data_IF_281273562154
#
_entry.id   IF_281273562154
#
_cell.length_a   1.000
_cell.length_b   1.000
_cell.length_c   1.000
_cell.angle_alpha   90.00
_cell.angle_beta   90.00
_cell.angle_gamma   90.00
#
_symmetry.space_group_name_H-M   'P 1'
#
loop_
_entity.id
_entity.type
_entity.pdbx_description
1 polymer ?
#
# COMPACT_ATOMS: atom_id res chain seq x y z
N UNK A 1 -53.57 4.15 -0.96
CA UNK A 1 -52.40 3.11 -0.41
C UNK A 1 -51.60 2.08 -1.66
N UNK A 2 -52.28 2.04 -2.29
CA UNK A 2 -51.09 1.04 -3.13
C UNK A 2 -50.30 1.75 -4.04
N UNK A 3 -50.07 2.72 -4.17
CA UNK A 3 -49.05 3.31 -5.35
C UNK A 3 -47.79 4.00 -4.32
N UNK A 4 -47.79 4.09 -2.56
CA UNK A 4 -47.18 4.58 -1.66
C UNK A 4 -46.34 3.19 -1.53
N UNK A 5 -46.37 1.97 -1.72
CA UNK A 5 -46.29 0.78 -1.46
C UNK A 5 -45.42 0.34 -2.70
N UNK A 6 -45.61 0.59 -3.89
CA UNK A 6 -44.96 0.39 -4.95
C UNK A 6 -43.88 1.03 -4.98
N UNK A 7 -43.94 2.28 -5.11
CA UNK A 7 -42.57 3.20 -5.12
C UNK A 7 -41.53 2.81 -3.51
N UNK A 8 -42.08 2.40 -2.53
CA UNK A 8 -41.36 1.74 -1.71
C UNK A 8 -40.45 0.63 -1.92
N UNK A 9 -41.08 -0.19 -2.30
CA UNK A 9 -40.46 -1.79 -3.00
C UNK A 9 -39.39 -1.71 -4.00
N UNK A 10 -39.30 -0.24 -5.16
CA UNK A 10 -38.90 0.24 -6.52
C UNK A 10 -37.61 0.79 -5.40
N UNK A 11 -37.75 1.29 -4.36
CA UNK A 11 -36.96 1.96 -3.75
C UNK A 11 -35.73 1.11 -3.31
N UNK A 12 -36.44 0.04 -2.40
CA UNK A 12 -35.63 -1.02 -1.57
C UNK A 12 -34.90 -2.39 -2.80
N UNK A 13 -35.47 -2.41 -4.17
CA UNK A 13 -35.08 -2.97 -4.69
C UNK A 13 -33.86 -2.32 -5.30
N UNK A 14 -34.35 -0.80 -5.61
CA UNK A 14 -33.02 0.12 -6.05
C UNK A 14 -31.71 -0.12 -4.93
N UNK A 15 -31.83 0.16 -3.72
CA UNK A 15 -31.10 0.09 -2.80
C UNK A 15 -30.13 -1.10 -3.12
N UNK A 16 -30.61 -2.38 -2.70
CA UNK A 16 -30.12 -3.76 -3.03
C UNK A 16 -29.41 -3.72 -4.29
N UNK A 17 -30.03 -3.44 -4.90
CA UNK A 17 -29.24 -3.67 -6.68
C UNK A 17 -27.83 -2.82 -6.43
N UNK A 18 -27.76 -1.43 -5.75
CA UNK A 18 -26.54 -1.08 -5.97
C UNK A 18 -25.30 -1.81 -4.85
N UNK A 19 -26.05 -2.70 -3.97
CA UNK A 19 -25.25 -3.22 -2.65
C UNK A 19 -24.59 -4.71 -3.31
N UNK A 20 -25.11 -4.68 -4.47
CA UNK A 20 -24.59 -6.41 -4.87
C UNK A 20 -23.28 -6.02 -6.48
N UNK A 21 -23.30 -4.91 -6.86
CA UNK A 21 -22.27 -4.70 -7.85
C UNK A 21 -20.54 -4.85 -7.16
N UNK A 22 -20.20 -5.96 -7.00
CA UNK A 22 -19.11 -6.70 -6.45
C UNK A 22 -18.42 -5.99 -7.18
N UNK A 23 -17.21 -4.87 -6.45
CA UNK A 23 -16.18 -3.78 -7.70
C UNK A 23 -15.11 -4.99 -8.24
N UNK A 24 -15.23 -5.95 -9.50
CA UNK A 24 -14.23 -6.68 -9.77
C UNK A 24 -12.82 -5.49 -9.96
N UNK A 25 -11.65 -5.89 -8.84
CA UNK A 25 -10.83 -4.84 -9.27
C UNK A 25 -9.56 -6.28 -9.94
N UNK A 26 -9.77 -5.66 -10.67
CA UNK A 26 -7.95 -6.44 -11.59
C UNK A 26 -7.04 -6.09 -10.34
N UNK A 27 -6.02 -7.16 -10.40
CA UNK A 27 -4.87 -7.14 -9.44
C UNK A 27 -4.24 -5.87 -10.04
N UNK A 28 -3.93 -5.01 -9.47
CA UNK A 28 -3.12 -3.76 -10.08
C UNK A 28 -1.62 -4.48 -9.85
N UNK A 29 -1.14 -4.97 -10.98
CA UNK A 29 0.58 -5.69 -11.28
C UNK A 29 1.13 -4.03 -10.25
N UNK A 30 2.55 -4.45 -9.70
CA UNK A 30 3.30 -3.80 -9.25
C UNK A 30 4.06 -2.61 -9.79
N UNK A 31 4.28 -2.80 -11.14
CA UNK A 31 4.16 -1.41 -11.85
C UNK A 31 3.75 -1.97 -13.41
N UNK A 32 3.84 -1.05 -14.65
CA UNK A 32 3.37 -1.37 -16.10
C UNK A 32 4.60 -2.30 -16.29
N UNK A 33 3.46 -3.55 -16.78
CA UNK A 33 4.56 -4.40 -17.75
C UNK A 33 4.77 -5.85 -16.91
N UNK A 34 4.81 -5.48 -15.23
CA UNK A 34 4.94 -6.54 -14.29
C UNK A 34 4.43 -7.92 -14.79
N UNK A 35 5.37 -8.75 -15.08
CA UNK A 35 5.01 -10.61 -15.28
C UNK A 35 5.47 -11.50 -13.95
N UNK A 36 5.19 -12.85 -14.36
CA UNK A 36 5.75 -14.00 -13.64
C UNK A 36 5.12 -13.92 -12.09
N UNK A 37 5.58 -14.70 -11.22
CA UNK A 37 4.97 -14.81 -9.72
C UNK A 37 5.04 -13.37 -8.88
N UNK A 38 5.72 -12.55 -9.26
CA UNK A 38 6.03 -11.29 -8.49
C UNK A 38 5.29 -10.05 -9.31
N UNK A 39 4.17 -10.21 -9.70
CA UNK A 39 3.81 -9.58 -10.95
C UNK A 39 2.65 -8.49 -10.08
N UNK A 40 1.83 -9.06 -9.17
CA UNK A 40 1.24 -8.53 -7.91
C UNK A 40 1.84 -8.42 -6.75
N UNK A 41 2.77 -8.10 -6.69
CA UNK A 41 3.67 -7.88 -5.71
C UNK A 41 3.02 -6.12 -4.84
N UNK A 42 2.85 -6.03 -4.12
CA UNK A 42 2.10 -4.62 -3.54
C UNK A 42 3.38 -3.83 -2.85
N UNK A 43 4.02 -3.72 -2.56
CA UNK A 43 5.07 -3.15 -2.29
C UNK A 43 4.67 -2.08 -0.97
N UNK A 44 5.25 -1.12 -0.93
CA UNK A 44 4.67 -0.15 -0.07
C UNK A 44 3.43 0.62 -0.34
N UNK A 45 2.98 0.25 -1.43
CA UNK A 45 1.66 1.22 -1.90
C UNK A 45 0.40 1.24 -1.16
N UNK A 46 0.30 2.59 -0.64
CA UNK A 46 -0.78 3.47 0.22
C UNK A 46 -0.45 3.85 1.65
N UNK A 47 1.13 3.21 1.56
CA UNK A 47 2.31 3.36 2.96
C UNK A 47 2.15 4.92 3.16
N UNK A 48 3.55 5.20 3.69
CA UNK A 48 3.72 5.85 4.49
C UNK A 48 5.42 6.38 3.48
N UNK A 49 5.49 7.21 3.18
CA UNK A 49 6.87 7.66 2.23
C UNK A 49 7.69 8.27 3.29
N UNK A 50 8.93 7.10 3.62
CA UNK A 50 9.79 7.52 4.33
C UNK A 50 11.03 8.20 3.69
N UNK A 51 11.80 9.74 4.27
CA UNK A 51 12.68 10.25 4.15
C UNK A 51 13.92 9.37 4.27
N UNK A 52 14.86 9.27 4.06
CA UNK A 52 16.43 8.86 4.65
C UNK A 52 17.00 9.71 4.76
N UNK A 53 17.50 10.61 5.26
CA UNK A 53 18.42 11.84 5.63
C UNK A 53 19.77 12.01 6.12
N UNK A 54 20.13 10.65 6.31
CA UNK A 54 21.59 11.20 6.95
C UNK A 54 21.95 9.57 6.30
N UNK A 55 23.31 9.59 6.54
CA UNK A 55 24.14 8.57 6.25
C UNK A 55 24.95 7.33 7.31
N UNK A 56 24.16 7.78 8.65
CA UNK A 56 24.17 6.97 10.09
C UNK A 56 23.33 5.23 9.75
N UNK A 57 24.36 4.54 9.96
CA UNK A 57 23.83 3.04 10.45
C UNK A 57 22.50 2.57 10.73
N UNK A 58 22.28 3.93 11.54
CA UNK A 58 20.86 3.83 12.96
C UNK A 58 20.80 4.72 13.34
N UNK A 59 19.45 5.08 13.85
CA UNK A 59 18.76 6.23 14.68
C UNK A 59 17.98 7.08 13.18
N UNK A 60 17.61 8.28 13.77
CA UNK A 60 16.59 9.04 13.57
C UNK A 60 17.30 9.22 12.10
N UNK A 61 16.14 8.80 10.77
CA UNK A 61 16.41 10.00 9.77
C UNK A 61 18.07 8.80 9.09
N UNK A 62 17.84 7.17 9.55
CA UNK A 62 18.74 6.62 9.11
C UNK A 62 17.80 5.62 7.74
N UNK A 63 18.70 4.82 7.09
CA UNK A 63 18.24 3.70 6.21
C UNK A 63 17.56 2.60 7.30
N UNK A 64 18.03 2.37 8.57
CA UNK A 64 18.08 0.82 8.65
C UNK A 64 16.74 1.24 9.49
N UNK A 65 16.38 2.70 10.28
CA UNK A 65 15.06 3.33 11.13
C UNK A 65 13.90 3.07 9.53
N UNK A 66 13.99 3.53 8.51
CA UNK A 66 13.29 3.55 7.50
C UNK A 66 12.76 2.19 7.02
N UNK A 67 13.92 0.88 6.82
CA UNK A 67 13.34 -0.18 6.72
C UNK A 67 12.94 -1.33 7.50
N UNK A 68 13.26 -0.67 8.69
CA UNK A 68 12.76 -1.56 10.11
C UNK A 68 11.32 -0.98 10.76
N UNK A 69 10.90 0.43 9.99
CA UNK A 69 9.30 0.46 10.77
C UNK A 69 8.15 -0.69 9.96
N UNK A 70 7.18 -0.53 11.07
CA UNK A 70 6.12 -1.26 10.96
C UNK A 70 5.26 -1.61 10.11
N UNK A 71 4.61 -0.26 9.49
CA UNK A 71 3.54 0.29 8.58
C UNK A 71 4.19 -0.05 7.05
N UNK A 72 3.38 0.10 6.47
CA UNK A 72 3.72 -0.18 4.85
C UNK A 72 4.10 1.15 4.44
N UNK A 73 5.45 1.29 4.29
CA UNK A 73 6.02 2.25 3.36
C UNK A 73 7.23 2.49 1.79
N UNK A 74 7.23 3.81 1.56
CA UNK A 74 7.85 3.75 0.54
C UNK A 74 8.94 4.55 1.08
N UNK A 75 10.63 3.84 0.67
CA UNK A 75 11.51 4.74 0.99
C UNK A 75 11.86 5.72 0.44
N UNK A 76 12.63 6.58 0.48
CA UNK A 76 13.12 7.52 -0.56
C UNK A 76 14.55 8.00 -0.18
N UNK A 77 15.28 8.29 -0.89
CA UNK A 77 17.05 8.83 -0.56
C UNK A 77 16.99 10.34 -0.98
N UNK A 78 17.20 10.91 0.57
CA UNK A 78 17.10 12.16 -0.04
C UNK A 78 18.68 13.14 0.61
N UNK A 79 19.42 11.97 0.82
CA UNK A 79 20.73 12.19 0.37
C UNK A 79 21.59 11.34 -0.34
N UNK A 80 22.99 12.02 -0.84
CA UNK A 80 23.61 10.63 -1.44
C UNK A 80 25.14 10.31 -0.85
N UNK A 81 25.51 9.34 -0.92
CA UNK A 81 26.78 8.67 -0.45
C UNK A 81 26.66 7.20 0.17
N UNK A 82 27.89 6.91 0.82
CA UNK A 82 28.12 5.33 1.30
C UNK A 82 27.17 5.60 2.82
N UNK A 83 26.21 4.50 2.78
CA UNK A 83 26.27 3.85 4.51
C UNK A 83 26.68 2.70 4.76
N UNK A 84 27.80 3.17 5.94
CA UNK A 84 28.76 2.43 6.46
C UNK A 84 27.44 0.76 7.37
N UNK A 85 27.26 0.11 6.68
CA UNK A 85 26.65 -0.85 7.59
C UNK A 85 26.86 -1.44 8.82
N UNK A 86 27.06 -1.34 10.03
CA UNK A 86 27.71 -2.15 10.83
C UNK A 86 27.56 -3.59 11.51
N UNK A 87 26.09 -3.79 11.05
CA UNK A 87 25.32 -5.41 10.47
C UNK A 87 24.69 -5.59 9.47
N UNK A 88 24.27 -6.83 9.21
CA UNK A 88 22.65 -7.35 8.16
C UNK A 88 21.73 -6.52 8.54
N UNK A 89 21.03 -5.75 7.28
CA UNK A 89 19.60 -4.94 7.24
C UNK A 89 18.87 -6.79 7.33
N UNK A 90 17.88 -6.23 8.05
CA UNK A 90 16.93 -7.48 7.99
C UNK A 90 15.91 -6.69 8.26
N UNK A 91 14.58 -7.00 6.99
CA UNK A 91 13.25 -6.34 6.61
C UNK A 91 12.28 -7.37 7.34
N UNK A 92 12.00 -7.55 8.59
CA UNK A 92 10.82 -8.10 9.10
C UNK A 92 9.12 -7.69 8.66
N UNK A 93 9.32 -6.68 8.66
CA UNK A 93 7.67 -6.03 8.12
C UNK A 93 7.56 -5.73 6.67
N UNK A 94 6.35 -6.24 6.42
CA UNK A 94 5.88 -6.77 4.97
C UNK A 94 5.99 -5.25 4.27
N UNK A 95 5.62 -5.00 3.56
CA UNK A 95 4.77 -3.94 2.48
C UNK A 95 5.88 -2.87 2.24
N UNK A 96 7.26 -2.81 2.28
CA UNK A 96 8.00 -2.08 1.52
C UNK A 96 8.05 -1.98 -0.10
N UNK A 97 8.34 -1.04 -0.22
CA UNK A 97 9.29 -0.20 -1.76
C UNK A 97 10.43 0.78 -1.31
#
# INVERSE_FOLDING_TARGET
MKLKSKILIINIIILLGVFGISKSSFALVAFPGAEGFGANSVGGRGGQVIRVTNLNDNGPGSFREAVTASEARIVIFGVSGIINLQSDVEIYNPYIY
#
